data_IF_356837821081
#
_entry.id   IF_356837821081
#
_cell.length_a   1.000
_cell.length_b   1.000
_cell.length_c   1.000
_cell.angle_alpha   90.00
_cell.angle_beta   90.00
_cell.angle_gamma   90.00
#
_symmetry.space_group_name_H-M   'P 1'
#
loop_
_entity.id
_entity.type
_entity.pdbx_description
1 polymer ?
#
# COMPACT_ATOMS: atom_id res chain seq x y z
N UNK A 1 3.94 -5.60 10.88
CA UNK A 1 3.14 -4.70 10.56
C UNK A 1 3.44 -3.98 9.16
N UNK A 2 2.50 -4.32 8.34
CA UNK A 2 2.06 -4.04 6.74
C UNK A 2 1.50 -2.67 6.98
N UNK A 3 1.83 -1.33 6.07
CA UNK A 3 1.07 -0.79 5.58
C UNK A 3 1.40 -0.56 4.30
N UNK A 4 0.18 -0.40 3.10
CA UNK A 4 -0.07 -0.34 2.12
C UNK A 4 -0.39 0.97 1.03
N UNK A 5 -0.25 1.76 0.55
CA UNK A 5 -0.01 2.85 -0.35
C UNK A 5 -0.07 2.58 -1.98
N UNK A 6 -0.84 2.52 -2.42
CA UNK A 6 -1.39 2.12 -4.15
C UNK A 6 -2.04 3.34 -4.73
N UNK A 7 -2.14 3.12 -6.49
CA UNK A 7 -3.32 3.97 -7.13
C UNK A 7 -4.61 2.94 -7.69
N UNK A 8 -4.60 1.70 -7.10
CA UNK A 8 -5.56 1.16 -7.82
C UNK A 8 -6.74 1.05 -7.02
N UNK A 9 -7.44 2.34 -6.53
CA UNK A 9 -8.84 2.52 -5.96
C UNK A 9 -9.21 1.79 -5.46
N UNK A 10 -10.04 1.99 -5.09
CA UNK A 10 -11.16 0.64 -4.10
C UNK A 10 -12.12 -0.43 -4.51
N UNK A 11 -12.32 -0.01 -6.28
CA UNK A 11 -13.52 -0.28 -7.07
C UNK A 11 -13.29 -1.61 -7.35
N UNK A 12 -12.14 -2.20 -7.72
CA UNK A 12 -11.57 -3.53 -8.69
C UNK A 12 -11.17 -4.76 -8.37
N UNK A 13 -11.32 -4.44 -6.84
CA UNK A 13 -10.85 -5.56 -6.21
C UNK A 13 -9.73 -5.88 -5.58
N UNK A 14 -8.42 -5.23 -6.01
CA UNK A 14 -7.20 -5.30 -6.30
C UNK A 14 -6.56 -5.85 -4.98
N UNK A 15 -7.23 -4.35 -4.12
CA UNK A 15 -6.56 -4.47 -2.52
C UNK A 15 -6.52 -5.54 -2.14
N UNK A 16 -8.00 -5.69 -2.49
CA UNK A 16 -8.89 -7.43 -1.33
C UNK A 16 -8.01 -8.10 -1.79
N UNK A 17 -7.65 -8.91 -3.01
CA UNK A 17 -6.46 -10.00 -3.24
C UNK A 17 -4.93 -9.68 -2.99
N UNK A 18 -4.43 -8.73 -3.07
CA UNK A 18 -3.30 -8.46 -2.23
C UNK A 18 -3.32 -8.59 -0.95
N UNK A 19 -4.31 -7.99 0.09
CA UNK A 19 -4.59 -8.70 1.25
C UNK A 19 -4.76 -10.06 1.56
N UNK A 20 -5.95 -10.66 0.72
CA UNK A 20 -6.04 -12.29 0.21
C UNK A 20 -4.67 -12.70 0.54
N UNK A 21 -3.93 -12.45 -0.43
CA UNK A 21 -2.71 -13.23 -0.29
C UNK A 21 -1.39 -12.72 0.14
N UNK A 22 -1.73 -11.53 0.61
CA UNK A 22 -0.54 -11.57 2.35
C UNK A 22 -1.28 -12.26 3.44
N UNK A 23 -2.28 -12.42 3.77
CA UNK A 23 -2.72 -13.20 4.82
C UNK A 23 -2.56 -14.59 4.73
N UNK A 24 -2.86 -15.47 3.51
CA UNK A 24 -2.69 -16.35 3.31
C UNK A 24 -1.30 -16.84 3.55
N UNK A 25 0.07 -16.05 3.56
CA UNK A 25 1.25 -15.87 3.72
C UNK A 25 1.36 -16.07 5.66
N UNK A 26 1.03 -14.95 5.79
CA UNK A 26 1.24 -14.47 7.37
C UNK A 26 -0.73 -13.91 7.64
N UNK A 27 -1.44 -15.00 8.28
CA UNK A 27 -2.67 -14.49 8.81
C UNK A 27 -2.81 -13.67 9.96
N UNK A 28 -1.60 -13.89 10.49
CA UNK A 28 -1.72 -12.85 11.91
C UNK A 28 -1.42 -11.42 11.54
N UNK A 29 -0.62 -11.08 10.25
CA UNK A 29 -0.09 -10.19 10.27
C UNK A 29 -1.29 -9.11 9.86
N UNK A 30 -0.98 -7.51 10.61
CA UNK A 30 -1.99 -6.50 10.86
C UNK A 30 -1.33 -5.33 9.82
N UNK A 31 -2.72 -5.01 9.19
CA UNK A 31 -2.53 -4.35 7.66
C UNK A 31 -2.90 -2.92 7.89
N UNK A 32 -2.71 -1.51 7.50
CA UNK A 32 -2.85 -0.81 7.64
C UNK A 32 -2.97 0.09 5.92
N UNK A 33 -4.25 0.04 5.66
CA UNK A 33 -3.83 0.89 4.40
C UNK A 33 -3.88 2.90 4.56
N UNK A 34 -2.80 3.40 3.79
CA UNK A 34 -2.48 4.50 4.08
C UNK A 34 -2.99 5.17 2.96
N UNK A 35 -3.32 4.95 1.48
CA UNK A 35 -3.91 4.78 0.52
C UNK A 35 -4.33 4.06 -0.43
N UNK A 36 -5.38 4.00 -1.12
CA UNK A 36 -5.58 3.14 -2.19
C UNK A 36 -5.91 4.61 -3.75
N UNK A 37 -6.21 5.65 -3.19
CA UNK A 37 -6.52 6.50 -4.03
C UNK A 37 -5.73 7.55 -4.80
N UNK A 38 -4.49 7.09 -5.03
CA UNK A 38 -3.24 7.81 -5.75
C UNK A 38 -3.76 8.03 -6.93
N UNK A 39 -3.63 9.28 -7.62
CA UNK A 39 -4.11 9.41 -8.78
C UNK A 39 -2.99 8.11 -9.69
N UNK A 40 -3.53 7.92 -10.92
CA UNK A 40 -2.87 6.96 -11.59
C UNK A 40 -1.27 7.20 -12.17
N UNK A 41 -0.66 6.50 -11.34
CA UNK A 41 0.91 6.58 -12.08
C UNK A 41 1.78 7.90 -11.38
N UNK A 42 1.17 8.32 -10.51
CA UNK A 42 1.74 9.88 -9.49
C UNK A 42 2.48 9.15 -8.42
N UNK A 43 3.94 9.05 -9.02
CA UNK A 43 4.76 8.76 -8.17
C UNK A 43 5.02 9.57 -7.00
N UNK A 44 5.40 10.90 -7.70
CA UNK A 44 5.59 12.17 -6.63
C UNK A 44 4.31 12.31 -5.28
N UNK A 45 3.04 11.92 -5.66
CA UNK A 45 2.10 11.84 -4.43
C UNK A 45 2.31 11.15 -3.74
N UNK A 46 2.73 9.74 -4.38
CA UNK A 46 2.59 8.27 -3.24
C UNK A 46 3.60 8.27 -2.50
N UNK A 47 4.92 9.19 -3.29
CA UNK A 47 6.15 9.78 -2.20
C UNK A 47 5.97 11.20 -1.20
N UNK A 48 5.02 11.54 -1.62
CA UNK A 48 4.54 12.63 -0.31
C UNK A 48 4.23 11.87 0.75
N UNK A 49 2.93 11.27 0.15
CA UNK A 49 1.68 10.46 0.69
C UNK A 49 2.98 9.92 2.38
N UNK A 50 3.47 8.59 1.84
CA UNK A 50 4.69 7.86 2.41
C UNK A 50 5.70 8.79 3.24
N UNK A 51 5.87 9.84 2.62
CA UNK A 51 6.95 10.68 3.57
C UNK A 51 6.25 11.64 4.65
N UNK A 52 4.68 11.53 4.71
CA UNK A 52 4.13 12.14 5.43
C UNK A 52 3.65 11.36 6.80
N UNK A 53 3.58 9.75 7.04
CA UNK A 53 3.04 8.79 7.12
C UNK A 53 3.88 7.67 7.97
N UNK A 54 4.87 7.46 7.01
CA UNK A 54 6.03 6.38 7.72
C UNK A 54 6.62 6.95 9.31
N UNK A 55 6.76 8.18 9.40
CA UNK A 55 7.35 8.26 11.04
C UNK A 55 6.66 8.00 12.27
N UNK A 56 5.05 7.63 11.92
CA UNK A 56 4.33 7.77 12.60
C UNK A 56 3.73 6.00 12.74
N UNK A 57 4.24 5.37 12.29
CA UNK A 57 4.81 3.53 12.61
C UNK A 57 5.81 3.46 13.71
N UNK A 58 5.36 2.14 14.09
CA UNK A 58 6.52 1.38 14.96
C UNK A 58 7.48 1.13 14.18
N UNK A 59 8.52 1.19 14.99
CA UNK A 59 10.00 0.45 14.00
C UNK A 59 9.41 -1.05 13.41
N UNK A 60 10.32 -1.36 12.52
CA UNK A 60 9.70 -2.60 12.22
C UNK A 60 8.79 -2.94 11.44
N UNK A 61 7.93 -1.88 10.98
CA UNK A 61 6.77 -1.54 10.01
C UNK A 61 7.58 -1.36 8.43
N UNK A 62 6.79 -2.80 7.90
CA UNK A 62 6.80 -2.87 6.19
C UNK A 62 6.07 -2.01 5.66
N UNK A 63 6.47 -0.85 4.54
CA UNK A 63 6.14 -0.16 3.79
C UNK A 63 5.76 -0.99 2.65
N UNK A 64 4.51 -1.14 1.81
CA UNK A 64 4.45 -1.79 0.67
C UNK A 64 3.71 -0.51 -0.20
N UNK A 65 4.45 -0.23 -1.36
CA UNK A 65 4.00 0.88 -2.10
C UNK A 65 4.13 0.59 -3.24
N UNK A 66 2.69 0.74 -4.35
CA UNK A 66 2.70 0.37 -5.72
C UNK A 66 1.86 1.11 -6.35
N UNK A 67 2.79 1.91 -6.84
CA UNK A 67 2.20 3.02 -7.82
C UNK A 67 3.32 2.66 -9.28
N UNK A 68 2.97 2.14 -9.74
CA UNK A 68 4.06 1.43 -11.02
C UNK A 68 3.27 1.25 -11.95
N UNK A 69 3.63 2.50 -13.36
CA UNK A 69 3.26 2.54 -14.36
C UNK A 69 3.87 1.83 -15.44
N UNK A 70 5.43 1.25 -14.94
CA UNK A 70 5.90 0.30 -15.61
C UNK A 70 5.68 -1.11 -16.01
N UNK A 71 4.32 -1.40 -15.21
CA UNK A 71 3.86 -2.82 -14.70
C UNK A 71 3.83 -3.26 -16.80
N UNK A 72 4.66 -4.15 -17.13
CA UNK A 72 4.29 -4.83 -18.24
C UNK A 72 5.24 -4.11 -19.15
#
# INVERSE_FOLDING_TARGET
>A
MITLLTDFGWQDGYVGVMKGVIWGINPNVQIVDLSHDIAPQDIDAAAFVLKISYPYFPKDTVHVVVVDPGVG
#
